data_IF_954830968808
#
_entry.id   IF_954830968808
#
_cell.length_a   1.000
_cell.length_b   1.000
_cell.length_c   1.000
_cell.angle_alpha   90.00
_cell.angle_beta   90.00
_cell.angle_gamma   90.00
#
_symmetry.space_group_name_H-M   'P 1'
#
loop_
_entity.id
_entity.type
_entity.pdbx_description
1 polymer ?
#
# COMPACT_ATOMS: atom_id res chain seq x y z
N UNK A 1 -5.91 -16.60 14.30
CA UNK A 1 -6.78 -15.43 14.83
C UNK A 1 -7.88 -14.69 13.30
N UNK A 2 -8.64 -14.61 13.27
CA UNK A 2 -9.34 -14.20 11.98
C UNK A 2 -10.03 -13.05 12.97
N UNK A 3 -9.81 -11.85 11.89
CA UNK A 3 -9.87 -10.29 12.22
C UNK A 3 -11.10 -9.95 10.74
N UNK A 4 -12.00 -8.50 11.37
CA UNK A 4 -12.54 -8.36 10.35
C UNK A 4 -12.02 -7.82 8.77
N UNK A 5 -10.91 -7.22 9.00
CA UNK A 5 -10.36 -6.58 7.91
C UNK A 5 -9.59 -7.78 7.14
N UNK A 6 -9.71 -9.52 7.56
CA UNK A 6 -9.14 -10.27 6.82
C UNK A 6 -10.45 -10.86 6.27
N UNK A 7 -12.00 -10.75 6.91
CA UNK A 7 -12.82 -11.78 6.26
C UNK A 7 -13.36 -11.78 4.55
N UNK A 8 -13.20 -9.96 4.18
CA UNK A 8 -13.07 -10.59 2.72
C UNK A 8 -12.06 -11.17 1.80
N UNK A 9 -11.08 -11.22 2.20
CA UNK A 9 -9.94 -12.25 1.69
C UNK A 9 -10.31 -13.96 2.38
N UNK A 10 -10.35 -14.00 3.47
CA UNK A 10 -10.73 -15.63 4.05
C UNK A 10 -11.75 -16.26 3.08
N UNK A 11 -13.35 -15.44 3.26
CA UNK A 11 -14.42 -16.08 2.72
C UNK A 11 -13.91 -16.09 0.86
N UNK A 12 -12.96 -15.70 0.02
CA UNK A 12 -12.79 -15.89 -1.19
C UNK A 12 -11.62 -17.05 -1.21
N UNK A 13 -10.79 -17.28 -0.27
CA UNK A 13 -9.83 -17.78 -0.20
C UNK A 13 -9.16 -18.20 1.15
N UNK A 14 -9.80 -18.97 1.58
CA UNK A 14 -9.35 -19.66 2.62
C UNK A 14 -8.23 -19.97 3.32
N UNK A 15 -7.15 -20.67 2.05
CA UNK A 15 -5.95 -21.42 2.16
C UNK A 15 -5.09 -19.85 2.64
N UNK A 16 -5.26 -18.60 2.39
CA UNK A 16 -4.51 -17.62 2.56
C UNK A 16 -4.74 -17.61 4.17
N UNK A 17 -5.27 -18.20 4.91
CA UNK A 17 -4.89 -18.04 6.73
C UNK A 17 -3.32 -19.10 6.98
N UNK A 18 -3.68 -19.85 6.09
CA UNK A 18 -2.50 -20.99 6.42
C UNK A 18 -1.10 -20.73 5.51
N UNK A 19 -1.00 -19.54 4.66
CA UNK A 19 0.28 -19.39 3.96
C UNK A 19 0.80 -18.69 4.63
N UNK A 20 2.08 -18.97 4.69
CA UNK A 20 3.24 -17.21 5.61
C UNK A 20 2.64 -16.31 5.04
N UNK A 21 3.16 -15.09 6.10
CA UNK A 21 2.74 -13.55 5.85
C UNK A 21 3.97 -12.88 5.80
N UNK A 22 3.87 -12.07 4.72
CA UNK A 22 5.27 -11.44 4.59
C UNK A 22 5.26 -10.24 5.57
N UNK A 23 5.82 -9.64 6.88
CA UNK A 23 6.05 -8.29 7.33
C UNK A 23 5.83 -7.38 6.18
N UNK A 24 5.06 -6.53 5.99
CA UNK A 24 5.14 -5.26 5.18
C UNK A 24 5.17 -4.06 6.20
N UNK A 25 5.64 -3.31 6.21
CA UNK A 25 5.60 -2.06 6.99
C UNK A 25 4.99 -1.24 5.29
N UNK A 26 4.09 -0.34 5.62
CA UNK A 26 3.46 0.64 4.55
C UNK A 26 3.03 2.08 5.05
N UNK A 27 4.06 3.61 4.70
CA UNK A 27 3.99 4.54 5.38
C UNK A 27 2.13 4.68 4.73
N UNK A 28 2.10 4.55 3.97
CA UNK A 28 0.46 4.52 3.54
C UNK A 28 -0.55 4.08 5.05
N UNK A 29 -0.08 2.89 5.57
CA UNK A 29 -1.08 2.66 6.42
C UNK A 29 -0.67 3.27 7.72
N UNK A 30 0.28 3.75 8.01
CA UNK A 30 0.36 4.66 9.16
C UNK A 30 -0.57 6.32 8.90
N UNK A 31 -0.30 6.60 7.22
CA UNK A 31 -1.57 7.68 7.20
C UNK A 31 -2.51 7.81 7.49
N UNK A 32 -3.11 6.59 6.93
CA UNK A 32 -4.38 6.26 7.13
C UNK A 32 -4.97 6.26 8.85
N UNK A 33 -3.95 5.80 9.35
CA UNK A 33 -3.99 5.37 11.00
C UNK A 33 -4.22 7.42 11.27
N UNK A 34 -3.42 7.86 11.34
CA UNK A 34 -3.58 9.39 11.88
C UNK A 34 -4.97 9.84 11.74
N UNK A 35 -5.39 10.04 9.96
CA UNK A 35 -6.49 9.91 9.50
C UNK A 35 -8.08 9.67 10.21
N UNK A 36 -7.88 8.43 10.56
CA UNK A 36 -9.15 7.55 11.38
C UNK A 36 -9.10 7.94 12.87
N UNK A 37 -7.77 8.41 13.51
CA UNK A 37 -7.98 9.22 14.55
C UNK A 37 -8.51 10.06 14.80
N UNK A 38 -8.31 11.02 13.57
CA UNK A 38 -8.70 12.62 13.70
C UNK A 38 -10.60 12.25 13.60
N UNK A 39 -10.60 11.62 12.43
CA UNK A 39 -12.26 10.89 12.34
C UNK A 39 -12.83 10.72 13.53
N UNK A 40 -12.25 9.45 14.36
CA UNK A 40 -12.85 9.21 15.42
C UNK A 40 -13.28 10.51 16.83
N UNK A 41 -12.14 11.14 17.08
CA UNK A 41 -12.40 12.08 17.55
C UNK A 41 -13.24 13.41 17.23
N UNK A 42 -13.23 13.35 16.06
CA UNK A 42 -14.61 14.24 15.54
C UNK A 42 -15.72 13.37 15.87
N UNK A 43 -15.86 12.31 15.24
CA UNK A 43 -17.35 11.62 15.72
C UNK A 43 -17.40 11.97 17.14
N UNK A 44 -16.56 11.81 18.12
CA UNK A 44 -17.04 11.85 19.38
C UNK A 44 -16.84 13.20 19.89
N UNK A 45 -16.47 14.31 19.55
CA UNK A 45 -17.00 15.20 19.90
C UNK A 45 -18.09 16.02 19.52
N UNK A 46 -18.64 15.69 18.32
CA UNK A 46 -19.58 15.97 17.79
C UNK A 46 -19.14 17.18 16.68
N UNK A 47 -18.24 17.04 16.01
CA UNK A 47 -17.35 18.12 15.30
C UNK A 47 -16.73 17.94 13.68
N UNK A 48 -18.09 16.50 13.44
CA UNK A 48 -18.13 16.38 11.93
C UNK A 48 -18.42 17.41 11.28
N UNK A 49 -18.19 17.31 9.93
CA UNK A 49 -18.91 18.15 8.66
C UNK A 49 -20.52 17.83 8.83
N UNK A 50 -21.36 18.82 8.04
CA UNK A 50 -22.52 18.17 8.19
C UNK A 50 -22.94 16.67 7.59
N UNK A 51 -22.43 17.41 6.36
CA UNK A 51 -22.28 15.84 5.53
C UNK A 51 -22.06 14.49 6.10
N UNK A 52 -20.59 14.95 7.14
CA UNK A 52 -20.22 12.98 7.33
C UNK A 52 -21.37 12.95 8.78
N UNK A 53 -21.73 14.19 9.50
CA UNK A 53 -22.45 13.59 10.36
C UNK A 53 -23.91 13.31 10.14
N UNK A 54 -24.62 13.13 9.27
CA UNK A 54 -26.02 13.01 8.46
C UNK A 54 -25.42 11.18 8.45
N UNK A 55 -24.55 11.05 8.06
CA UNK A 55 -23.92 9.70 8.02
C UNK A 55 -23.82 8.54 9.21
N UNK A 56 -23.89 9.28 10.13
CA UNK A 56 -23.32 8.50 11.61
C UNK A 56 -24.70 8.27 12.60
N UNK A 57 -25.07 7.42 12.99
CA UNK A 57 -26.12 7.08 13.72
C UNK A 57 -26.08 7.84 15.18
N UNK A 58 -27.35 8.29 15.80
CA UNK A 58 -27.33 8.94 17.24
C UNK A 58 -26.36 8.09 18.01
N UNK A 59 -25.83 8.94 19.19
CA UNK A 59 -24.79 8.26 20.46
C UNK A 59 -24.26 6.79 19.62
N UNK A 60 -23.36 7.18 18.95
CA UNK A 60 -22.53 6.57 18.61
C UNK A 60 -21.43 5.83 19.38
N UNK A 61 -21.08 4.82 19.38
CA UNK A 61 -19.76 4.33 19.32
C UNK A 61 -18.69 4.25 19.02
N UNK A 62 -17.88 4.91 19.38
CA UNK A 62 -16.31 4.83 18.02
C UNK A 62 -14.96 4.03 18.40
N UNK A 63 -14.49 3.19 17.38
CA UNK A 63 -13.16 2.15 17.41
C UNK A 63 -13.58 1.63 18.54
N UNK A 64 -15.10 0.78 18.23
CA UNK A 64 -15.41 -0.08 19.23
C UNK A 64 -14.72 -1.80 19.13
N UNK A 65 -14.54 -2.58 19.86
CA UNK A 65 -14.13 -3.83 19.48
C UNK A 65 -15.46 -4.71 20.04
N UNK A 66 -15.27 -5.52 18.62
CA UNK A 66 -16.50 -7.12 18.91
C UNK A 66 -15.79 -7.98 18.87
N UNK A 67 -16.18 -9.09 19.95
CA UNK A 67 -15.55 -10.60 19.20
C UNK A 67 -17.27 -11.23 19.21
N UNK A 68 -17.46 -11.67 18.11
CA UNK A 68 -18.24 -13.11 17.67
C UNK A 68 -17.67 -14.23 17.36
N UNK A 69 -18.69 -14.88 18.51
CA UNK A 69 -18.11 -16.56 18.52
C UNK A 69 -18.97 -17.39 17.34
N UNK A 70 -18.18 -17.64 16.33
CA UNK A 70 -18.92 -18.62 14.97
C UNK A 70 -19.98 -19.91 15.57
N UNK A 71 -19.65 -20.38 16.21
CA UNK A 71 -20.71 -22.17 16.98
C UNK A 71 -21.44 -21.15 18.19
N UNK A 72 -21.64 -20.22 18.58
CA UNK A 72 -22.61 -20.27 19.67
C UNK A 72 -23.21 -18.99 19.19
N UNK A 73 -22.70 -18.35 18.22
CA UNK A 73 -23.38 -17.09 17.58
C UNK A 73 -23.75 -15.74 18.04
N UNK A 74 -23.15 -16.33 19.73
CA UNK A 74 -22.85 -14.78 20.31
C UNK A 74 -22.10 -13.96 19.69
N UNK A 75 -22.28 -12.67 20.17
CA UNK A 75 -21.40 -11.62 20.62
C UNK A 75 -21.44 -10.69 21.29
N UNK A 76 -20.64 -10.04 21.47
CA UNK A 76 -19.82 -8.88 22.85
C UNK A 76 -19.33 -7.68 22.36
N UNK A 77 -19.66 -6.60 23.32
CA UNK A 77 -18.74 -5.82 22.74
C UNK A 77 -17.81 -6.19 24.15
N UNK A 78 -16.30 -5.95 24.09
CA UNK A 78 -15.21 -6.05 24.74
C UNK A 78 -14.62 -4.84 24.86
N UNK A 79 -14.52 -3.41 24.74
CA UNK A 79 -13.80 -2.49 24.99
C UNK A 79 -14.25 -1.23 23.90
N UNK A 80 -13.80 -0.13 24.18
CA UNK A 80 -13.97 1.17 23.52
C UNK A 80 -12.06 1.28 23.48
N UNK A 81 -11.54 1.02 22.50
CA UNK A 81 -10.40 2.10 22.03
C UNK A 81 -9.48 1.98 21.05
N UNK A 82 -8.73 2.28 20.44
CA UNK A 82 -7.82 2.39 19.15
C UNK A 82 -6.23 0.92 19.35
N UNK A 83 -6.22 0.56 20.52
CA UNK A 83 -5.38 -0.43 20.86
C UNK A 83 -5.68 -1.73 20.49
N UNK A 84 -5.66 -2.26 19.35
CA UNK A 84 -6.15 -3.49 19.11
C UNK A 84 -6.20 -4.92 20.00
N UNK A 85 -5.50 -4.55 20.98
CA UNK A 85 -5.70 -5.39 21.86
C UNK A 85 -7.40 -5.91 22.44
N UNK A 86 -7.67 -7.29 22.23
CA UNK A 86 -8.73 -8.21 22.18
C UNK A 86 -8.85 -8.66 23.28
N UNK A 87 -7.65 -8.96 24.10
CA UNK A 87 -7.46 -10.19 25.06
C UNK A 87 -6.70 -11.45 24.17
N UNK A 88 -7.65 -12.33 25.44
CA UNK A 88 -6.63 -13.77 24.87
C UNK A 88 -7.85 -14.25 24.33
N UNK A 89 -7.65 -14.48 22.80
CA UNK A 89 -8.57 -15.43 21.58
C UNK A 89 -8.84 -16.97 22.48
N UNK A 90 -11.01 -16.84 22.46
CA UNK A 90 -12.08 -17.85 22.22
C UNK A 90 -11.07 -18.79 20.60
N UNK A 91 -11.01 -19.93 20.43
CA UNK A 91 -10.90 -20.49 19.10
C UNK A 91 -11.48 -20.91 18.49
N UNK A 92 -12.77 -20.08 18.56
CA UNK A 92 -13.86 -19.59 17.61
C UNK A 92 -14.37 -18.26 17.27
N UNK A 93 -13.53 -17.85 17.57
CA UNK A 93 -13.77 -15.83 18.06
C UNK A 93 -12.91 -15.45 16.86
N UNK A 94 -14.09 -14.71 16.27
CA UNK A 94 -13.36 -13.74 14.77
C UNK A 94 -13.74 -11.92 15.68
N UNK A 95 -12.44 -11.32 15.34
CA UNK A 95 -12.13 -9.96 16.28
C UNK A 95 -12.81 -8.74 14.95
N UNK A 96 -13.54 -7.76 15.74
CA UNK A 96 -14.40 -7.04 14.70
C UNK A 96 -14.31 -5.60 15.60
N UNK A 97 -13.42 -4.53 14.66
CA UNK A 97 -13.33 -3.42 14.92
C UNK A 97 -13.85 -2.09 13.80
N UNK A 98 -15.14 -2.09 14.12
CA UNK A 98 -15.72 -1.16 12.88
C UNK A 98 -15.25 0.49 13.29
N UNK A 99 -15.00 1.83 12.94
CA UNK A 99 -15.20 3.16 12.85
C UNK A 99 -16.21 3.47 14.03
N UNK A 100 -17.39 3.23 13.33
CA UNK A 100 -18.62 3.78 14.32
C UNK A 100 -19.51 2.59 14.02
N UNK A 101 -20.21 2.63 15.32
CA UNK A 101 -21.34 1.71 15.26
C UNK A 101 -22.56 2.18 16.09
N UNK A 102 -23.92 1.94 15.58
CA UNK A 102 -24.84 2.61 16.83
C UNK A 102 -26.30 1.95 16.36
N UNK A 103 -27.18 2.75 16.61
CA UNK A 103 -28.90 2.20 16.12
C UNK A 103 -29.47 3.52 15.59
N UNK A 104 -30.18 2.92 14.56
CA UNK A 104 -30.93 3.95 13.71
C UNK A 104 -31.94 4.58 14.26
N UNK A 105 -32.78 5.69 13.96
CA UNK A 105 -34.49 5.54 14.13
C UNK A 105 -35.03 4.59 13.83
N UNK A 106 -34.53 4.08 12.80
CA UNK A 106 -35.83 2.43 12.35
C UNK A 106 -35.42 1.25 13.34
N UNK A 107 -34.36 1.31 14.22
CA UNK A 107 -34.04 0.36 15.03
C UNK A 107 -33.40 -0.40 14.67
N UNK A 108 -32.27 -0.19 13.29
CA UNK A 108 -31.58 -0.77 12.26
C UNK A 108 -29.50 -0.73 13.30
N UNK A 109 -28.94 -1.59 12.77
CA UNK A 109 -27.94 -1.41 13.22
C UNK A 109 -26.97 -0.42 12.34
N UNK A 110 -26.00 0.91 12.67
CA UNK A 110 -25.84 1.51 11.43
C UNK A 110 -23.97 0.88 11.67
N UNK A 111 -23.01 0.64 10.84
CA UNK A 111 -22.21 0.81 10.74
C UNK A 111 -21.40 1.21 9.77
N UNK A 112 -20.37 2.15 10.17
CA UNK A 112 -19.66 3.24 9.21
C UNK A 112 -18.33 2.86 9.22
N UNK A 113 -17.73 2.55 8.38
CA UNK A 113 -16.28 2.75 7.86
C UNK A 113 -15.76 3.65 6.86
N UNK A 114 -14.52 4.27 7.63
CA UNK A 114 -14.13 5.41 7.31
C UNK A 114 -13.01 4.90 6.12
N UNK A 115 -12.83 5.22 4.53
CA UNK A 115 -12.08 4.94 3.94
C UNK A 115 -11.03 6.29 3.36
N UNK A 116 -9.85 6.35 4.00
CA UNK A 116 -8.98 7.47 3.59
C UNK A 116 -8.36 7.17 2.47
N UNK A 117 -8.09 6.07 1.51
CA UNK A 117 -7.49 5.81 0.26
C UNK A 117 -8.69 6.07 -0.31
N UNK A 118 -7.43 5.51 -2.00
CA UNK A 118 -8.83 6.08 -2.88
C UNK A 118 -9.32 5.14 -3.62
N UNK A 119 -9.97 4.52 -2.96
CA UNK A 119 -11.02 3.70 -3.10
C UNK A 119 -11.59 2.45 -4.11
N UNK A 120 -10.51 1.43 -3.60
CA UNK A 120 -9.63 -0.15 -4.22
C UNK A 120 -10.36 -0.75 -2.94
N UNK A 121 -11.28 -0.74 -2.64
CA UNK A 121 -11.91 -1.87 -1.72
C UNK A 121 -13.16 -2.03 -2.62
N UNK A 122 -13.96 -3.44 -1.97
CA UNK A 122 -15.11 -4.42 -2.03
C UNK A 122 -15.98 -3.42 -1.97
N UNK A 123 -17.31 -3.08 -2.48
CA UNK A 123 -18.41 -2.64 -2.22
C UNK A 123 -19.02 -3.01 -1.16
N UNK A 124 -19.97 -2.25 0.13
CA UNK A 124 -20.72 -2.17 0.30
C UNK A 124 -20.97 -3.12 0.85
N UNK A 125 -21.90 -4.07 -0.16
CA UNK A 125 -22.74 -5.69 -0.43
C UNK A 125 -22.23 -6.92 -0.66
N UNK A 126 -20.81 -6.66 -0.70
CA UNK A 126 -19.67 -7.78 -0.89
C UNK A 126 -18.94 -7.72 0.03
N UNK A 127 -18.77 -6.59 1.10
CA UNK A 127 -17.48 -6.11 2.01
C UNK A 127 -17.93 -7.13 3.39
N UNK A 128 -16.86 -8.02 3.38
CA UNK A 128 -16.57 -9.17 4.75
C UNK A 128 -16.36 -8.21 5.93
N UNK A 129 -15.52 -7.48 6.04
CA UNK A 129 -15.37 -6.74 6.65
C UNK A 129 -16.38 -5.86 7.18
N UNK A 130 -17.61 -5.17 6.49
CA UNK A 130 -18.40 -4.72 7.07
C UNK A 130 -20.10 -5.53 7.73
N UNK A 131 -20.00 -7.10 6.51
CA UNK A 131 -20.65 -7.66 6.93
C UNK A 131 -20.87 -8.40 8.70
N UNK A 132 -19.16 -8.60 8.48
CA UNK A 132 -19.04 -8.98 10.01
C UNK A 132 -19.21 -8.48 11.33
N UNK A 133 -18.88 -6.80 11.24
CA UNK A 133 -19.63 -5.69 11.90
C UNK A 133 -20.66 -5.81 11.81
N UNK A 134 -21.42 -5.70 11.10
CA UNK A 134 -22.91 -5.71 11.14
C UNK A 134 -23.41 -7.14 12.05
N UNK A 135 -22.96 -8.19 11.57
CA UNK A 135 -23.79 -9.29 12.32
C UNK A 135 -23.41 -9.26 13.76
N UNK A 136 -22.09 -9.34 13.85
CA UNK A 136 -21.82 -9.11 15.42
C UNK A 136 -22.77 -7.96 15.78
N UNK A 137 -22.96 -6.79 15.67
CA UNK A 137 -23.22 -5.34 16.56
C UNK A 137 -24.78 -6.01 16.69
N UNK A 138 -25.19 -6.55 15.65
CA UNK A 138 -26.45 -6.72 15.65
C UNK A 138 -26.97 -8.30 16.46
N UNK A 139 -25.96 -8.89 16.75
CA UNK A 139 -26.10 -10.26 17.72
C UNK A 139 -25.64 -8.99 19.26
N UNK A 140 -24.82 -8.84 19.20
CA UNK A 140 -24.54 -7.58 20.68
C UNK A 140 -25.48 -6.83 21.20
N UNK A 141 -26.42 -6.55 20.24
CA UNK A 141 -27.69 -5.18 20.57
C UNK A 141 -29.02 -5.72 20.48
N UNK A 142 -29.21 -7.42 19.89
CA UNK A 142 -30.50 -7.55 19.96
C UNK A 142 -31.36 -7.25 18.64
N UNK A 143 -30.46 -6.50 17.57
CA UNK A 143 -30.91 -6.30 15.96
C UNK A 143 -31.26 -7.80 15.34
N UNK A 144 -32.31 -7.00 14.65
CA UNK A 144 -32.11 -8.21 13.09
C UNK A 144 -32.34 -7.76 11.59
N UNK A 145 -31.67 -6.25 11.88
CA UNK A 145 -31.22 -5.55 10.35
C UNK A 145 -29.99 -4.73 10.76
N UNK A 146 -29.46 -4.10 9.58
CA UNK A 146 -28.25 -3.06 9.54
C UNK A 146 -27.98 -2.28 8.06
N UNK A 147 -27.63 -1.09 8.29
CA UNK A 147 -27.29 -0.37 7.42
C UNK A 147 -25.64 -0.43 7.43
N UNK A 148 -24.94 -1.19 6.14
CA UNK A 148 -23.77 -0.50 6.18
C UNK A 148 -23.04 0.12 4.93
N UNK A 149 -21.79 1.31 5.86
CA UNK A 149 -21.28 2.31 4.99
C UNK A 149 -20.16 2.44 4.66
N UNK A 150 -19.62 2.43 3.59
CA UNK A 150 -18.20 2.99 3.11
C UNK A 150 -18.25 4.13 2.74
N UNK A 151 -17.67 5.31 3.33
CA UNK A 151 -17.55 6.62 3.20
C UNK A 151 -15.95 6.99 2.88
N UNK A 152 -15.58 7.42 1.57
CA UNK A 152 -14.56 7.65 0.85
C UNK A 152 -14.57 8.96 1.19
N UNK A 153 -13.30 9.51 2.38
CA UNK A 153 -13.12 10.33 2.62
C UNK A 153 -12.24 11.98 1.75
N UNK A 154 -11.50 10.94 1.28
CA UNK A 154 -11.00 11.66 -0.39
C UNK A 154 -11.30 12.02 -1.32
N UNK A 155 -12.91 11.34 -1.48
CA UNK A 155 -13.34 11.44 -2.65
C UNK A 155 -14.60 12.29 -2.66
N UNK A 156 -14.30 13.30 -1.78
CA UNK A 156 -15.39 13.95 -1.45
C UNK A 156 -16.52 13.55 -0.40
N UNK A 157 -16.01 12.74 0.54
CA UNK A 157 -17.49 11.99 1.43
C UNK A 157 -18.69 11.23 0.65
N UNK A 158 -17.79 10.29 -0.73
CA UNK A 158 -19.01 9.46 -1.19
C UNK A 158 -19.00 8.35 -0.18
N UNK A 159 -20.32 7.76 -0.30
CA UNK A 159 -20.97 7.31 0.48
C UNK A 159 -21.86 5.89 -0.76
N UNK A 160 -20.74 4.36 -0.12
CA UNK A 160 -21.41 3.33 -1.09
C UNK A 160 -21.82 2.43 0.05
N UNK A 161 -23.45 2.65 0.26
CA UNK A 161 -24.28 2.49 1.12
C UNK A 161 -24.97 0.64 0.96
N UNK A 162 -25.12 0.24 2.02
CA UNK A 162 -25.76 -1.05 1.60
C UNK A 162 -26.79 -1.68 2.76
N UNK A 163 -28.19 -2.10 2.79
CA UNK A 163 -28.81 -2.87 3.68
C UNK A 163 -28.92 -4.52 3.33
N UNK A 164 -29.14 -4.89 5.06
CA UNK A 164 -28.77 -5.93 4.95
C UNK A 164 -29.85 -6.79 6.20
N UNK A 165 -30.78 -7.56 6.04
CA UNK A 165 -31.96 -7.95 6.87
C UNK A 165 -31.59 -9.06 7.07
N UNK A 166 -32.34 -9.88 8.51
CA UNK A 166 -32.51 -10.74 9.36
C UNK A 166 -31.68 -12.11 8.12
N UNK A 167 -32.37 -12.62 7.28
CA UNK A 167 -32.22 -13.75 6.35
C UNK A 167 -30.64 -13.45 6.21
N UNK A 168 -30.25 -12.15 5.51
CA UNK A 168 -28.82 -11.65 5.01
C UNK A 168 -27.74 -12.02 6.18
N UNK A 169 -28.23 -11.72 7.46
CA UNK A 169 -27.30 -12.19 8.29
C UNK A 169 -27.18 -13.11 9.12
N UNK A 170 -28.47 -14.21 8.85
CA UNK A 170 -28.37 -16.17 8.94
C UNK A 170 -27.62 -16.08 7.62
N UNK A 171 -27.45 -15.84 7.20
CA UNK A 171 -27.18 -16.71 5.96
C UNK A 171 -25.09 -16.48 5.62
N UNK A 172 -25.36 -15.20 6.36
CA UNK A 172 -23.28 -14.20 6.58
C UNK A 172 -22.88 -15.50 7.74
N UNK A 173 -23.54 -15.76 8.54
CA UNK A 173 -23.20 -16.44 9.98
C UNK A 173 -23.26 -17.56 9.66
N UNK A 174 -23.90 -18.26 8.50
CA UNK A 174 -23.83 -19.55 8.14
C UNK A 174 -22.36 -19.43 7.46
N UNK A 175 -21.79 -19.10 6.36
CA UNK A 175 -21.06 -18.49 5.76
C UNK A 175 -19.66 -18.80 7.03
N UNK A 176 -19.71 -17.47 8.08
CA UNK A 176 -18.63 -17.71 8.79
C UNK A 176 -18.25 -18.83 9.41
N UNK A 177 -19.29 -19.48 9.46
CA UNK A 177 -19.23 -21.24 10.14
C UNK A 177 -18.30 -22.02 9.39
N UNK A 178 -18.85 -22.23 8.41
CA UNK A 178 -18.45 -22.55 7.06
C UNK A 178 -17.38 -22.72 6.63
N UNK A 179 -16.36 -20.89 6.48
CA UNK A 179 -15.21 -20.45 6.51
C UNK A 179 -14.21 -20.85 7.90
N UNK A 180 -15.08 -20.95 9.05
CA UNK A 180 -14.04 -21.15 10.26
C UNK A 180 -13.30 -22.64 10.31
N UNK A 181 -14.69 -23.47 9.53
CA UNK A 181 -13.97 -24.84 9.22
C UNK A 181 -13.24 -25.46 8.25
N UNK A 182 -13.16 -24.51 7.04
CA UNK A 182 -11.93 -24.39 5.88
C UNK A 182 -11.03 -23.67 6.11
N UNK A 183 -11.06 -22.84 7.21
CA UNK A 183 -9.21 -22.09 7.73
C UNK A 183 -9.31 -23.73 8.16
N UNK A 184 -9.64 -24.19 9.54
CA UNK A 184 -8.76 -25.13 9.81
C UNK A 184 -8.26 -26.50 8.77
N UNK A 185 -8.85 -26.52 8.31
CA UNK A 185 -8.76 -27.85 7.36
C UNK A 185 -7.88 -27.67 6.55
N UNK A 186 -7.50 -26.00 6.16
CA UNK A 186 -6.32 -25.71 5.52
C UNK A 186 -4.99 -25.71 6.08
N UNK A 187 -5.28 -25.18 7.55
CA UNK A 187 -4.52 -25.01 8.26
C UNK A 187 -3.61 -26.70 8.55
N UNK A 188 -4.38 -27.30 9.07
CA UNK A 188 -4.33 -29.06 9.29
C UNK A 188 -3.20 -29.70 7.51
N UNK A 189 -3.86 -28.96 6.43
CA UNK A 189 -3.34 -29.45 5.19
C UNK A 189 -1.72 -29.14 5.33
N UNK A 190 -1.50 -27.61 5.14
CA UNK A 190 -0.58 -27.20 5.38
C UNK A 190 0.58 -27.73 6.38
N UNK A 191 -0.07 -28.17 7.44
CA UNK A 191 0.78 -28.59 8.35
C UNK A 191 1.26 -30.27 8.19
N UNK A 192 1.03 -30.83 7.27
CA UNK A 192 0.85 -31.99 6.50
C UNK A 192 1.46 -32.10 5.24
N UNK A 193 2.32 -30.60 5.03
CA UNK A 193 3.05 -30.24 3.69
C UNK A 193 2.43 -30.61 2.70
N UNK A 194 1.23 -30.51 2.63
CA UNK A 194 0.54 -30.86 1.39
C UNK A 194 -0.03 -29.12 0.46
N UNK A 195 -0.30 -29.28 -0.77
CA UNK A 195 0.27 -28.11 -1.33
C UNK A 195 -1.57 -27.39 -1.04
N UNK A 196 -1.44 -26.26 -0.67
CA UNK A 196 -2.75 -25.60 -0.87
C UNK A 196 -3.87 -25.26 -2.31
N UNK A 197 -5.00 -25.63 -1.89
CA UNK A 197 -5.53 -24.53 -3.20
C UNK A 197 -5.99 -23.44 -3.30
N UNK A 198 -5.52 -22.96 -3.72
CA UNK A 198 -5.44 -21.39 -3.59
C UNK A 198 -6.67 -20.24 -5.12
N UNK A 199 -6.77 -19.10 -4.58
CA UNK A 199 -7.75 -19.07 -5.71
C UNK A 199 -7.58 -17.20 -5.77
N UNK A 200 -7.59 -16.71 -6.86
CA UNK A 200 -7.10 -15.42 -7.18
C UNK A 200 -8.19 -14.67 -7.30
N UNK A 201 -8.13 -13.29 -7.22
CA UNK A 201 -9.15 -12.05 -7.24
C UNK A 201 -8.42 -10.53 -6.92
N UNK A 202 -9.84 -10.07 -6.73
CA UNK A 202 -9.66 -8.72 -6.10
C UNK A 202 -8.81 -8.62 -5.26
N UNK A 203 -9.59 -9.56 -3.88
CA UNK A 203 -9.23 -9.82 -2.38
C UNK A 203 -7.10 -10.40 -2.61
N UNK A 204 -6.84 -10.45 -3.43
CA UNK A 204 -5.29 -10.63 -3.59
C UNK A 204 -4.95 -9.09 -3.47
N UNK A 205 -4.91 -8.50 -3.62
CA UNK A 205 -4.64 -6.90 -4.04
C UNK A 205 -3.58 -6.97 -2.52
N UNK A 206 -4.19 -6.71 -1.34
CA UNK A 206 -3.95 -6.83 0.12
C UNK A 206 -3.45 -8.10 0.88
N UNK A 207 -3.11 -8.95 -0.04
CA UNK A 207 -2.71 -10.64 0.35
C UNK A 207 -1.41 -10.44 1.01
N UNK A 208 -1.34 -10.77 2.15
CA UNK A 208 0.58 -10.72 3.06
C UNK A 208 1.27 -12.11 2.79
N UNK A 209 0.49 -13.04 2.03
CA UNK A 209 0.61 -14.05 1.11
C UNK A 209 1.35 -14.14 -0.20
N UNK A 210 1.06 -13.17 -0.61
CA UNK A 210 1.43 -12.92 -2.25
C UNK A 210 2.50 -13.97 -2.64
N UNK A 211 3.33 -13.76 -1.84
CA UNK A 211 5.26 -14.09 -2.37
C UNK A 211 5.19 -15.70 -2.37
N UNK A 212 4.13 -16.14 -1.49
CA UNK A 212 3.84 -17.67 -1.36
C UNK A 212 2.87 -18.54 -1.66
N UNK A 213 2.45 -17.74 -2.32
CA UNK A 213 1.03 -18.51 -3.00
C UNK A 213 0.73 -19.09 -4.12
N UNK A 214 0.48 -20.29 -4.30
CA UNK A 214 0.72 -21.41 -5.25
C UNK A 214 0.46 -20.87 -6.67
N UNK A 215 -1.31 -20.48 -6.73
CA UNK A 215 -1.43 -19.67 -7.71
C UNK A 215 -0.91 -18.76 -8.53
N UNK A 216 -0.55 -17.49 -7.58
CA UNK A 216 0.94 -16.49 -8.05
C UNK A 216 2.25 -17.18 -8.50
N UNK A 217 2.55 -18.39 -8.21
CA UNK A 217 3.88 -19.03 -8.52
C UNK A 217 3.30 -19.90 -9.95
N UNK A 218 2.32 -20.74 -9.95
CA UNK A 218 1.88 -21.40 -10.98
C UNK A 218 1.89 -20.10 -12.30
N UNK A 219 1.52 -19.04 -12.37
CA UNK A 219 1.50 -17.55 -13.36
C UNK A 219 2.90 -17.39 -13.65
N UNK A 220 3.98 -17.64 -12.50
CA UNK A 220 5.47 -17.38 -12.78
C UNK A 220 6.36 -18.77 -13.96
N UNK A 221 5.75 -19.48 -13.66
CA UNK A 221 6.05 -21.18 -14.08
C UNK A 221 5.46 -21.02 -15.35
N UNK A 222 3.99 -21.12 -15.71
CA UNK A 222 3.63 -20.89 -17.11
C UNK A 222 4.43 -20.22 -17.98
N UNK A 223 4.35 -18.34 -17.10
CA UNK A 223 5.42 -17.53 -18.11
C UNK A 223 6.53 -18.04 -18.66
N UNK A 224 7.35 -18.38 -17.69
CA UNK A 224 8.76 -19.05 -17.91
C UNK A 224 8.57 -20.15 -18.76
N UNK A 225 7.71 -21.16 -18.81
CA UNK A 225 7.39 -22.24 -20.03
C UNK A 225 6.86 -21.61 -21.31
N UNK A 226 5.98 -20.46 -21.66
CA UNK A 226 5.12 -20.36 -22.30
C UNK A 226 5.48 -19.34 -23.11
N UNK A 227 5.74 -17.94 -22.29
CA UNK A 227 6.21 -16.93 -22.48
C UNK A 227 4.50 -16.01 -21.84
N UNK A 228 4.38 -15.05 -22.31
CA UNK A 228 3.44 -14.11 -22.25
C UNK A 228 2.54 -14.37 -23.38
N UNK A 229 1.37 -14.56 -23.16
CA UNK A 229 0.39 -14.76 -24.15
C UNK A 229 0.65 -13.48 -25.27
N UNK A 230 1.08 -12.15 -25.33
CA UNK A 230 1.19 -10.79 -25.94
C UNK A 230 2.67 -11.21 -26.69
N UNK A 231 3.57 -11.93 -26.50
CA UNK A 231 4.76 -12.42 -27.08
C UNK A 231 4.48 -13.51 -27.43
N UNK A 232 4.95 -13.21 -29.08
CA UNK A 232 4.61 -14.12 -30.15
C UNK A 232 4.37 -13.38 -31.82
N UNK A 233 4.48 -14.24 -32.88
CA UNK A 233 4.92 -13.78 -34.39
C UNK A 233 3.41 -13.73 -34.61
N UNK A 234 2.56 -13.91 -33.79
CA UNK A 234 0.82 -13.74 -34.29
C UNK A 234 0.38 -12.75 -34.09
N UNK A 235 -0.95 -12.29 -34.97
CA UNK A 235 -1.16 -11.20 -34.93
C UNK A 235 -1.93 -10.57 -33.55
N UNK A 236 -1.92 -9.65 -32.98
CA UNK A 236 -2.11 -9.16 -31.75
C UNK A 236 -4.09 -8.75 -31.61
N UNK A 237 -4.88 -10.07 -31.39
CA UNK A 237 -6.34 -9.88 -31.25
C UNK A 237 -6.22 -8.48 -30.19
N UNK A 238 -7.85 -8.10 -29.82
CA UNK A 238 -8.32 -7.82 -28.87
C UNK A 238 -8.59 -8.69 -27.58
N UNK A 239 -8.85 -9.50 -27.79
CA UNK A 239 -8.92 -10.75 -26.72
C UNK A 239 -7.33 -11.07 -26.52
N UNK A 240 -6.24 -11.39 -27.20
CA UNK A 240 -5.09 -11.77 -26.86
C UNK A 240 -4.36 -10.63 -26.21
N UNK A 241 -4.61 -9.29 -26.93
CA UNK A 241 -3.93 -8.05 -26.01
C UNK A 241 -5.02 -7.70 -24.67
N UNK A 242 -5.89 -8.09 -23.82
CA UNK A 242 -6.86 -8.62 -22.13
C UNK A 242 -5.71 -9.50 -22.15
N UNK A 243 -5.71 -10.62 -22.59
CA UNK A 243 -5.12 -11.26 -21.63
C UNK A 243 -3.89 -11.23 -21.45
N UNK A 244 -3.48 -10.70 -22.47
CA UNK A 244 -1.85 -10.34 -21.84
C UNK A 244 -1.59 -9.21 -21.37
N UNK A 245 -1.91 -8.16 -21.21
CA UNK A 245 -2.22 -6.67 -20.33
C UNK A 245 -2.42 -7.33 -19.09
N UNK A 246 -3.62 -8.63 -18.54
CA UNK A 246 -3.93 -9.10 -17.38
C UNK A 246 -2.96 -9.62 -16.75
N UNK A 247 -2.12 -10.72 -17.75
CA UNK A 247 -0.85 -11.38 -17.36
C UNK A 247 0.15 -10.67 -16.65
N UNK A 248 0.71 -9.46 -17.72
CA UNK A 248 1.24 -8.22 -17.73
C UNK A 248 1.45 -8.03 -16.26
N UNK A 249 0.68 -7.33 -15.66
CA UNK A 249 0.08 -6.31 -14.18
C UNK A 249 0.16 -7.75 -13.38
N UNK A 250 -0.50 -9.02 -13.75
CA UNK A 250 0.01 -9.54 -12.70
C UNK A 250 1.55 -10.68 -12.33
N UNK A 251 2.31 -9.90 -13.29
CA UNK A 251 3.89 -10.28 -13.66
C UNK A 251 4.69 -9.60 -12.36
N UNK A 252 3.96 -8.14 -12.94
CA UNK A 252 4.70 -6.76 -12.55
C UNK A 252 4.34 -6.48 -10.96
N UNK A 253 3.30 -7.28 -10.82
CA UNK A 253 3.21 -6.91 -9.34
C UNK A 253 3.81 -8.49 -8.70
N UNK A 254 3.90 -9.33 -9.00
CA UNK A 254 4.82 -10.33 -8.55
C UNK A 254 6.38 -10.28 -7.90
N UNK A 255 6.90 -9.48 -9.67
CA UNK A 255 8.10 -8.81 -9.45
C UNK A 255 8.29 -7.77 -8.68
N UNK A 256 7.72 -6.62 -8.09
CA UNK A 256 7.50 -5.68 -7.22
C UNK A 256 7.45 -6.06 -5.82
N UNK A 257 6.66 -7.25 -5.41
CA UNK A 257 6.21 -7.59 -3.98
C UNK A 257 8.22 -8.56 -3.86
N UNK A 258 8.35 -9.05 -4.57
CA UNK A 258 9.74 -9.66 -4.44
C UNK A 258 10.95 -8.68 -4.39
N UNK A 259 11.13 -7.57 -5.15
CA UNK A 259 11.83 -6.77 -5.37
C UNK A 259 11.58 -5.79 -3.84
N UNK A 260 10.50 -5.66 -3.59
CA UNK A 260 10.46 -4.66 -1.75
C UNK A 260 10.67 -6.22 -1.00
N UNK A 261 10.87 -7.03 -0.68
CA UNK A 261 11.46 -8.28 0.05
C UNK A 261 12.79 -8.17 -0.02
N UNK A 262 13.59 -7.82 -1.49
CA UNK A 262 14.80 -8.12 -1.40
C UNK A 262 15.45 -6.64 -0.53
N UNK A 263 14.58 -5.37 -0.65
CA UNK A 263 14.45 -4.18 -0.46
C UNK A 263 14.90 -4.40 1.31
N UNK A 264 13.99 -4.90 1.77
CA UNK A 264 13.70 -5.27 3.43
C UNK A 264 14.66 -6.15 3.81
N UNK A 265 14.77 -7.00 3.36
CA UNK A 265 16.42 -7.71 3.38
C UNK A 265 17.41 -6.71 3.24
N UNK A 266 17.86 -5.88 2.27
CA UNK A 266 19.15 -5.37 2.57
C UNK A 266 18.91 -4.03 3.42
N UNK A 267 17.95 -3.88 4.03
CA UNK A 267 17.74 -2.79 5.20
C UNK A 267 18.01 -3.69 6.32
N UNK A 268 17.54 -4.71 6.67
CA UNK A 268 18.11 -5.89 7.71
C UNK A 268 19.63 -6.09 7.92
N UNK A 269 19.94 -6.35 6.87
CA UNK A 269 21.20 -7.15 6.37
C UNK A 269 22.42 -6.79 5.85
N UNK A 270 22.28 -5.43 5.06
CA UNK A 270 23.17 -4.95 4.59
C UNK A 270 22.86 -5.30 2.82
N UNK A 271 24.22 -5.12 2.07
CA UNK A 271 24.02 -5.06 0.67
C UNK A 271 24.39 -6.17 0.39
N UNK A 272 24.14 -6.76 -0.88
CA UNK A 272 23.76 -8.27 -1.30
C UNK A 272 24.73 -8.07 -2.19
N UNK A 273 25.88 -9.47 -1.97
CA UNK A 273 26.87 -9.35 -2.98
C UNK A 273 26.56 -10.22 -4.48
N UNK A 274 26.26 -9.74 -5.50
CA UNK A 274 26.00 -10.53 -6.70
C UNK A 274 27.26 -10.82 -7.27
N UNK A 275 28.81 -10.77 -6.83
CA UNK A 275 29.95 -11.05 -7.70
C UNK A 275 30.43 -10.00 -8.70
N UNK A 276 31.62 -10.06 -8.77
CA UNK A 276 32.74 -9.14 -9.58
C UNK A 276 32.67 -7.94 -9.39
N UNK A 277 32.38 -7.60 -7.91
CA UNK A 277 32.34 -6.46 -7.53
C UNK A 277 30.99 -5.67 -7.68
N UNK A 278 30.19 -6.12 -7.47
CA UNK A 278 28.38 -5.59 -7.59
C UNK A 278 28.15 -5.86 -6.67
N UNK A 279 27.23 -5.11 -5.86
CA UNK A 279 26.77 -4.99 -5.27
C UNK A 279 24.92 -4.93 -5.20
N UNK A 280 24.07 -4.89 -4.98
CA UNK A 280 22.54 -4.78 -4.73
C UNK A 280 22.40 -4.12 -3.55
N UNK A 281 21.75 -2.88 -3.24
CA UNK A 281 21.99 -2.47 -1.99
C UNK A 281 21.43 -0.72 -2.19
N UNK A 282 21.36 0.03 -0.97
CA UNK A 282 21.32 1.60 -1.06
C UNK A 282 22.83 2.10 -1.34
N UNK A 283 22.78 2.44 -2.08
CA UNK A 283 23.99 3.59 -2.32
C UNK A 283 23.55 4.80 -2.52
N UNK A 284 25.07 5.70 -2.31
CA UNK A 284 24.19 7.74 -2.44
C UNK A 284 24.33 7.75 -3.94
N UNK A 285 23.22 8.55 -4.49
CA UNK A 285 23.00 8.94 -5.44
C UNK A 285 23.45 10.60 -5.67
N UNK A 286 23.82 11.46 -5.79
CA UNK A 286 24.26 12.65 -5.78
C UNK A 286 23.08 13.61 -6.67
N UNK A 287 22.14 14.49 -6.34
CA UNK A 287 21.08 14.56 -6.83
C UNK A 287 21.78 15.48 -8.11
N UNK A 288 20.50 15.97 -9.33
CA UNK A 288 20.84 16.69 -10.51
C UNK A 288 21.06 18.04 -9.98
N UNK A 289 21.98 18.46 -10.53
CA UNK A 289 22.17 20.06 -10.23
C UNK A 289 21.13 20.98 -11.18
N UNK A 290 21.04 21.18 -9.80
CA UNK A 290 19.96 22.54 -10.29
C UNK A 290 20.60 24.13 -10.53
N UNK A 291 20.28 24.74 -11.82
CA UNK A 291 20.90 25.85 -12.21
C UNK A 291 19.84 27.34 -11.61
N UNK A 292 20.58 27.94 -10.95
CA UNK A 292 20.08 29.26 -10.86
C UNK A 292 19.22 30.22 -12.12
N UNK A 293 18.09 30.42 -11.84
CA UNK A 293 17.93 31.42 -12.99
C UNK A 293 18.37 32.91 -13.29
N UNK A 294 18.83 33.28 -12.11
CA UNK A 294 18.92 34.63 -12.04
C UNK A 294 20.61 34.91 -12.58
N UNK A 295 21.03 33.94 -12.06
CA UNK A 295 22.94 34.01 -12.37
C UNK A 295 22.45 32.71 -14.30
N UNK A 296 21.96 32.35 -14.38
CA UNK A 296 21.82 31.91 -16.20
C UNK A 296 21.54 33.20 -16.52
N UNK A 297 20.63 33.78 -16.41
CA UNK A 297 20.39 35.07 -17.39
C UNK A 297 22.26 35.81 -17.39
N UNK A 298 22.80 36.15 -16.17
CA UNK A 298 23.96 36.97 -16.14
C UNK A 298 24.98 36.26 -16.99
N UNK A 299 25.16 34.44 -17.07
CA UNK A 299 26.22 34.09 -17.78
C UNK A 299 25.44 34.00 -19.14
N UNK A 300 24.63 33.74 -19.64
CA UNK A 300 23.91 33.87 -20.86
C UNK A 300 24.33 35.30 -21.60
N UNK A 301 24.14 36.43 -20.86
CA UNK A 301 24.36 37.59 -21.38
C UNK A 301 25.55 38.04 -21.66
N UNK A 302 26.80 37.25 -20.53
CA UNK A 302 28.47 37.18 -20.62
C UNK A 302 28.66 36.52 -21.90
N UNK A 303 28.82 35.38 -22.18
CA UNK A 303 29.04 34.59 -23.32
C UNK A 303 28.09 34.78 -24.53
N UNK A 304 26.57 34.91 -25.06
CA UNK A 304 26.26 35.11 -26.45
C UNK A 304 26.06 36.31 -26.72
N UNK A 305 26.04 37.39 -25.37
CA UNK A 305 26.21 38.79 -26.00
C UNK A 305 25.02 39.69 -26.47
N UNK A 306 24.76 40.14 -28.19
CA UNK A 306 24.04 40.91 -28.59
C UNK A 306 22.66 39.55 -28.44
N UNK A 307 22.74 38.52 -28.37
CA UNK A 307 20.79 37.77 -28.82
C UNK A 307 21.06 37.11 -27.20
N UNK A 308 21.44 37.71 -26.44
CA UNK A 308 21.33 36.54 -24.81
C UNK A 308 20.00 36.99 -24.78
N UNK A 309 18.89 38.08 -25.73
CA UNK A 309 17.37 37.72 -24.71
C UNK A 309 16.67 36.95 -25.55
N UNK A 310 17.14 36.81 -26.86
CA UNK A 310 16.52 35.29 -27.42
C UNK A 310 17.14 33.99 -26.83
N UNK A 311 17.81 34.12 -26.49
CA UNK A 311 19.00 32.78 -25.81
C UNK A 311 17.97 32.44 -24.53
N UNK A 312 17.79 33.62 -23.76
CA UNK A 312 17.25 33.76 -22.35
C UNK A 312 15.63 33.03 -22.35
N UNK A 313 15.22 33.49 -23.42
CA UNK A 313 13.51 33.62 -24.02
C UNK A 313 13.71 31.85 -23.97
N UNK A 314 14.37 31.04 -24.73
CA UNK A 314 13.83 29.54 -24.98
C UNK A 314 14.60 29.36 -23.91
N UNK A 315 15.55 29.31 -23.16
CA UNK A 315 16.34 28.58 -22.29
C UNK A 315 16.07 28.77 -20.51
N UNK A 316 15.13 30.08 -20.11
CA UNK A 316 15.17 30.70 -19.02
C UNK A 316 13.19 30.54 -18.85
N UNK A 317 12.54 29.20 -18.83
CA UNK A 317 11.59 28.71 -18.14
C UNK A 317 11.15 28.43 -16.73
N UNK A 318 10.11 28.70 -16.19
CA UNK A 318 10.08 28.85 -14.71
C UNK A 318 11.12 28.27 -13.65
N UNK A 319 11.89 27.01 -14.20
CA UNK A 319 13.30 26.56 -14.13
C UNK A 319 14.18 26.47 -15.11
N UNK A 320 15.05 26.79 -14.64
CA UNK A 320 16.81 26.38 -15.85
C UNK A 320 17.09 25.93 -15.76
N UNK A 321 17.05 24.63 -16.86
CA UNK A 321 17.89 23.29 -16.63
C UNK A 321 18.69 23.50 -18.26
N UNK A 322 20.27 22.54 -17.69
CA UNK A 322 20.91 22.43 -18.55
C UNK A 322 20.36 21.69 -19.76
N UNK A 323 19.89 20.85 -19.78
CA UNK A 323 18.83 20.38 -21.15
C UNK A 323 18.14 21.80 -22.17
N UNK A 324 17.84 22.78 -20.94
CA UNK A 324 16.67 24.25 -21.53
C UNK A 324 18.34 25.06 -22.36
N UNK A 325 19.22 25.06 -21.72
CA UNK A 325 20.14 25.91 -22.41
C UNK A 325 21.08 24.95 -23.53
N UNK A 326 20.97 23.87 -23.25
CA UNK A 326 21.53 23.29 -24.94
C UNK A 326 20.61 23.36 -25.76
N UNK A 327 19.20 22.88 -25.89
CA UNK A 327 18.41 23.13 -26.91
C UNK A 327 18.20 24.66 -27.14
N UNK A 328 18.34 25.35 -26.44
CA UNK A 328 18.33 27.15 -27.01
C UNK A 328 20.12 27.62 -27.80
N UNK A 329 20.92 26.87 -27.60
CA UNK A 329 21.94 26.55 -28.10
C UNK A 329 22.27 26.44 -29.85
N UNK A 330 21.14 24.94 -29.96
CA UNK A 330 20.46 24.23 -30.87
C UNK A 330 20.02 24.89 -31.57
N UNK A 331 18.64 25.47 -31.00
CA UNK A 331 17.65 26.26 -32.14
C UNK A 331 18.22 27.70 -32.42
N UNK A 332 19.12 28.27 -31.54
CA UNK A 332 19.46 29.49 -32.54
C UNK A 332 21.16 29.45 -33.33
N UNK A 333 21.39 28.36 -33.06
CA UNK A 333 22.39 28.35 -34.41
C UNK A 333 24.29 28.44 -33.89
N UNK A 334 24.02 28.46 -32.39
CA UNK A 334 25.40 28.96 -32.23
C UNK A 334 25.92 27.94 -31.82
N UNK A 335 27.43 28.75 -31.84
CA UNK A 335 28.78 27.86 -32.22
C UNK A 335 28.36 26.51 -31.44
N UNK A 336 29.26 25.24 -31.65
CA UNK A 336 29.40 24.27 -30.78
C UNK A 336 30.52 24.52 -29.93
N UNK A 337 29.66 24.23 -28.65
CA UNK A 337 30.27 24.25 -27.21
C UNK A 337 29.71 25.37 -26.40
N UNK A 338 28.72 26.49 -27.27
CA UNK A 338 28.16 27.57 -26.40
C UNK A 338 27.89 27.03 -24.81
N UNK A 339 26.36 25.94 -25.03
CA UNK A 339 25.66 25.59 -24.35
C UNK A 339 26.46 25.40 -22.99
N UNK A 340 28.06 23.96 -23.48
CA UNK A 340 28.23 23.55 -21.78
C UNK A 340 29.21 24.92 -21.45
N UNK A 341 29.70 26.00 -21.87
CA UNK A 341 30.73 27.19 -21.79
C UNK A 341 29.48 27.95 -20.67
N UNK A 342 28.19 28.49 -21.37
CA UNK A 342 27.11 28.81 -19.86
C UNK A 342 27.27 28.14 -18.61
N UNK A 343 26.73 26.79 -19.02
CA UNK A 343 26.96 25.69 -17.60
C UNK A 343 27.89 26.05 -16.97
N UNK A 344 29.25 25.91 -17.61
CA UNK A 344 30.41 25.94 -16.67
C UNK A 344 30.23 27.20 -15.98
N UNK A 345 29.88 28.37 -16.94
CA UNK A 345 29.95 30.20 -16.60
C UNK A 345 28.95 30.39 -14.91
N UNK A 346 27.91 29.50 -15.14
CA UNK A 346 26.53 29.57 -14.05
C UNK A 346 27.36 28.85 -12.59
N UNK A 347 28.37 27.83 -13.17
CA UNK A 347 29.10 27.43 -11.74
C UNK A 347 29.56 27.88 -11.43
N UNK A 348 30.45 28.87 -11.89
CA UNK A 348 31.75 29.54 -11.89
C UNK A 348 31.23 30.92 -10.68
N UNK A 349 29.74 31.03 -10.96
CA UNK A 349 28.93 32.55 -10.56
C UNK A 349 27.90 32.14 -9.00
N UNK A 350 28.25 30.60 -8.76
CA UNK A 350 27.70 30.22 -7.72
C UNK A 350 26.03 29.80 -7.96
N UNK A 351 25.66 29.73 -9.30
CA UNK A 351 24.69 29.56 -9.33
C UNK A 351 24.13 27.95 -9.54
N UNK A 352 24.71 27.18 -9.60
CA UNK A 352 24.56 25.65 -9.40
C UNK A 352 24.48 25.32 -8.33
N UNK A 353 23.12 24.52 -7.68
CA UNK A 353 23.50 23.71 -6.17
C UNK A 353 22.61 21.99 -6.82
N UNK A 354 23.59 21.16 -6.31
CA UNK A 354 22.78 19.93 -6.27
C UNK A 354 21.80 19.60 -5.62
N UNK A 355 20.56 18.94 -6.23
CA UNK A 355 19.33 18.55 -5.53
C UNK A 355 20.18 17.64 -4.16
N UNK A 356 19.14 17.54 -3.05
CA UNK A 356 19.67 16.43 -1.96
C UNK A 356 19.63 15.07 -2.48
N UNK A 357 21.21 15.00 -2.01
CA UNK A 357 20.94 13.27 -1.70
C UNK A 357 20.29 12.07 -1.65
N UNK A 358 19.86 11.42 -2.35
CA UNK A 358 18.86 10.18 -2.49
C UNK A 358 19.46 9.11 -2.19
N UNK A 359 19.14 8.00 -1.25
CA UNK A 359 19.61 6.80 -0.81
C UNK A 359 18.66 5.89 -1.71
N UNK A 360 18.52 5.43 -3.09
CA UNK A 360 18.07 4.69 -4.03
C UNK A 360 18.23 3.09 -3.70
N UNK A 361 17.68 2.33 -3.22
CA UNK A 361 18.12 0.90 -3.45
C UNK A 361 18.45 0.56 -5.29
N UNK A 362 19.50 -0.19 -5.55
CA UNK A 362 19.94 -0.80 -6.62
C UNK A 362 21.07 -1.00 -6.42
N UNK A 363 21.91 -1.77 -7.95
CA UNK A 363 22.88 -2.70 -8.32
C UNK A 363 23.98 -1.44 -8.55
N UNK A 364 25.03 -1.37 -7.61
CA UNK A 364 26.19 -0.55 -7.66
C UNK A 364 27.40 -1.13 -7.82
N UNK A 365 28.29 -0.53 -8.29
CA UNK A 365 29.58 -1.08 -8.08
C UNK A 365 30.46 -0.34 -6.56
N UNK A 366 30.77 -1.27 -5.71
CA UNK A 366 31.09 -0.46 -4.62
C UNK A 366 32.88 0.11 -5.26
N UNK A 367 32.62 1.55 -4.90
CA UNK A 367 34.03 1.89 -4.86
C UNK A 367 35.08 1.10 -3.52
N UNK A 368 36.32 1.35 -3.66
CA UNK A 368 37.60 0.79 -3.08
C UNK A 368 37.67 1.20 -1.90
N UNK A 369 36.82 2.33 -1.85
CA UNK A 369 37.00 3.42 -0.36
C UNK A 369 35.62 3.39 0.22
N UNK A 370 34.35 2.39 0.04
CA UNK A 370 33.54 2.64 0.93
C UNK A 370 33.56 1.41 1.50
N UNK A 371 34.80 0.90 1.68
CA UNK A 371 34.57 -0.54 3.17
C UNK A 371 35.03 -0.20 4.18
N UNK A 372 35.71 1.02 4.75
CA UNK A 372 36.60 1.74 5.64
C UNK A 372 35.41 2.17 6.62
N UNK A 373 34.03 2.58 6.70
CA UNK A 373 33.42 2.91 7.62
C UNK A 373 32.04 2.40 7.92
N UNK A 374 32.17 1.27 8.41
CA UNK A 374 30.78 0.72 8.86
C UNK A 374 31.24 0.84 10.83
N UNK A 375 30.50 1.24 11.31
CA UNK A 375 30.13 0.75 12.30
C UNK A 375 29.60 -0.29 12.82
N UNK A 376 30.63 -1.37 13.12
CA UNK A 376 30.56 -3.04 13.60
C UNK A 376 29.00 -2.86 14.65
N UNK A 377 28.25 -3.59 14.25
CA UNK A 377 27.04 -3.75 15.26
C UNK A 377 27.61 -4.58 16.21
N UNK A 378 27.90 -4.00 16.90
CA UNK A 378 27.73 -4.89 18.52
C UNK A 378 26.78 -5.89 18.88
N UNK A 379 27.08 -7.15 18.57
CA UNK A 379 26.56 -7.90 18.70
C UNK A 379 26.18 -8.40 20.01
N UNK A 380 27.11 -7.81 20.76
CA UNK A 380 26.94 -7.96 22.49
C UNK A 380 26.12 -7.49 23.18
N UNK A 381 26.17 -6.23 22.42
CA UNK A 381 24.96 -5.08 22.77
C UNK A 381 23.20 -5.37 22.33
N UNK A 382 23.32 -6.10 21.42
CA UNK A 382 21.95 -6.54 20.78
C UNK A 382 21.37 -7.66 21.68
N UNK A 383 22.29 -8.46 21.84
CA UNK A 383 22.27 -9.72 22.94
C UNK A 383 21.96 -9.65 24.15
N UNK A 384 22.80 -8.36 24.92
CA UNK A 384 22.50 -7.88 26.21
C UNK A 384 20.81 -6.93 26.12
N UNK A 385 20.22 -6.78 24.89
CA UNK A 385 19.40 -6.02 25.06
C UNK A 385 17.85 -6.92 24.91
N UNK A 386 18.22 -8.19 24.19
CA UNK A 386 17.47 -9.64 24.03
C UNK A 386 17.42 -10.60 25.51
N UNK A 387 18.36 -10.68 25.52
CA UNK A 387 18.57 -11.02 27.52
C UNK A 387 17.84 -10.60 28.17
N UNK A 388 17.31 -9.44 28.52
CA UNK A 388 16.65 -8.63 29.16
C UNK A 388 15.21 -8.72 29.34
N UNK A 389 14.07 -9.59 28.77
CA UNK A 389 12.73 -9.42 28.58
C UNK A 389 12.79 -11.12 29.22
#
# INVERSE_FOLDING_TARGET
>A
MITASALTRLLNCPSSAALARAETHNEWADKGHDEHEELAHATMAGTLSPKRAALVPPNPRVETKLVYDVVTRAARFIGEAADRNYGAPGAFDIFLSPDVVGVDAQDRVVIVDWKTGHGDVEPAATNGQLWGCALAACRALGKSSAIVRLVFTNMGDRCDEHEIDALDLADFANRLERLHVQVAERQAAKARGEILETREGSWCKHCASKAVCPSKNALLVQVAEHGLAIIGDSAITPERARTGYEEIVRVETLIRDARKRLETYVDDNGPIDLGGGKLFGRYVRNGNERLDGSTAVQAIAEIVGESAKEFESIAVERRTSKAAIDRAAKQLGAKRGTGPAIIKRIRELGGATNAPESMPIGEYVADRNDAAERPAIDHDAVNALLGAV
#
